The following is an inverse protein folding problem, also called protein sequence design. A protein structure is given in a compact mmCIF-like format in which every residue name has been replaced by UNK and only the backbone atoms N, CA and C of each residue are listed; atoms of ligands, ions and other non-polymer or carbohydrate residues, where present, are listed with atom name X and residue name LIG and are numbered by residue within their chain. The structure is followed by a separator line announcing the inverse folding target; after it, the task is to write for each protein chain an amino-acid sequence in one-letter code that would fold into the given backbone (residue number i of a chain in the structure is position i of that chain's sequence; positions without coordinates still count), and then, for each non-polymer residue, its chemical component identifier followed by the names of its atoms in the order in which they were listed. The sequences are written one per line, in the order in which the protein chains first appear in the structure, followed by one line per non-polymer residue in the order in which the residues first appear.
data_IF_047184103418
#
_entry.id   IF_047184103418
#
_cell.length_a   1.000
_cell.length_b   1.000
_cell.length_c   1.000
_cell.angle_alpha   90.00
_cell.angle_beta   90.00
_cell.angle_gamma   90.00
#
_symmetry.space_group_name_H-M   'P 1'
#
loop_
_entity.id
_entity.type
_entity.pdbx_description
1 polymer ?
#
# COMPACT_ATOMS: atom_id res chain seq x y z
N UNK A 1 21.56 -7.73 -8.18
CA UNK A 1 21.54 -6.33 -7.51
C UNK A 1 20.06 -5.76 -7.44
N UNK A 2 21.01 -4.87 -6.23
CA UNK A 2 19.62 -3.76 -5.70
C UNK A 2 18.86 -2.80 -7.02
N UNK A 3 17.20 -3.03 -6.61
CA UNK A 3 16.61 -2.09 -7.50
C UNK A 3 16.81 -1.03 -7.52
N UNK A 4 17.10 0.53 -8.42
CA UNK A 4 17.31 1.59 -8.39
C UNK A 4 16.16 2.42 -8.72
N UNK A 5 15.09 2.70 -8.37
CA UNK A 5 13.62 3.70 -7.86
C UNK A 5 13.69 5.00 -7.19
N UNK A 6 13.13 5.68 -7.69
CA UNK A 6 13.05 6.69 -7.04
C UNK A 6 12.63 6.55 -4.93
N UNK A 7 11.67 5.63 -5.31
CA UNK A 7 11.51 5.05 -3.76
C UNK A 7 12.40 4.69 -2.84
N UNK A 8 13.15 3.59 -3.46
CA UNK A 8 14.48 2.84 -2.96
C UNK A 8 15.61 3.81 -2.65
N UNK A 9 15.81 4.59 -3.30
CA UNK A 9 16.72 6.00 -3.32
C UNK A 9 16.57 6.77 -2.31
N UNK A 10 15.45 7.14 -2.05
CA UNK A 10 14.75 8.42 -0.76
C UNK A 10 14.51 7.41 0.58
N UNK A 11 14.33 6.27 0.40
CA UNK A 11 13.73 5.27 1.92
C UNK A 11 14.74 4.80 2.17
N UNK A 12 15.98 4.40 1.25
CA UNK A 12 17.11 3.87 1.62
C UNK A 12 16.77 1.99 1.64
N UNK A 13 16.09 1.25 0.98
CA UNK A 13 15.34 0.14 0.73
C UNK A 13 16.08 -0.56 -0.45
N UNK A 14 15.91 -1.86 -0.26
CA UNK A 14 16.46 -2.65 -1.69
C UNK A 14 15.53 -3.04 -2.51
N UNK A 15 14.41 -3.18 -1.96
CA UNK A 15 12.57 -3.88 -2.80
C UNK A 15 12.55 -2.99 -2.69
N UNK A 16 11.61 -2.09 -4.09
CA UNK A 16 10.52 -1.29 -4.05
C UNK A 16 9.11 -1.89 -3.46
N UNK A 17 9.06 -2.39 -2.98
CA UNK A 17 8.07 -3.18 -1.66
C UNK A 17 7.47 -2.43 -0.68
N UNK A 18 6.16 -2.09 -0.59
CA UNK A 18 5.67 -1.73 0.39
C UNK A 18 4.53 -2.42 1.04
N UNK A 19 4.36 -2.71 2.12
CA UNK A 19 3.20 -2.79 3.19
C UNK A 19 2.18 -1.98 3.37
N UNK A 20 1.35 -2.06 2.28
CA UNK A 20 0.02 -0.55 3.07
C UNK A 20 -0.36 -1.38 4.48
N UNK A 21 -1.01 -0.27 4.88
CA UNK A 21 -1.73 0.28 5.96
C UNK A 21 -2.88 -0.91 6.05
N UNK A 22 -2.71 -2.12 6.93
CA UNK A 22 -3.67 -2.85 7.56
C UNK A 22 -4.37 -2.96 8.55
N UNK A 23 -5.42 -2.50 8.82
CA UNK A 23 -6.27 -2.35 10.16
C UNK A 23 -6.08 -3.60 11.50
N UNK A 24 -5.88 -3.99 11.50
CA UNK A 24 -5.98 -5.21 12.62
C UNK A 24 -4.95 -6.34 12.47
N UNK A 25 -3.68 -5.63 11.54
CA UNK A 25 -2.67 -6.65 11.22
C UNK A 25 -1.61 -6.14 11.12
N UNK A 26 -1.39 -4.92 10.65
CA UNK A 26 0.06 -4.07 10.74
C UNK A 26 0.52 -3.82 12.20
N UNK A 27 1.20 -4.79 13.02
CA UNK A 27 1.65 -4.55 13.83
C UNK A 27 3.15 -4.60 13.98
N UNK A 28 4.24 -4.63 15.11
CA UNK A 28 5.27 -4.62 14.37
C UNK A 28 6.47 -5.50 14.11
N UNK A 29 5.60 -6.73 14.52
CA UNK A 29 6.16 -7.84 14.02
C UNK A 29 6.27 -7.91 12.87
N UNK A 30 4.84 -7.92 12.17
CA UNK A 30 5.04 -7.57 10.64
C UNK A 30 6.00 -6.74 9.93
N UNK A 31 5.95 -5.46 10.20
CA UNK A 31 6.54 -3.88 10.00
C UNK A 31 8.29 -4.46 10.08
N UNK A 32 8.74 -5.17 11.47
CA UNK A 32 9.73 -5.42 11.48
C UNK A 32 10.42 -6.28 10.36
N UNK A 33 9.65 -7.30 9.72
CA UNK A 33 9.84 -8.47 9.02
C UNK A 33 9.96 -8.13 7.65
N UNK A 34 9.47 -6.95 7.38
CA UNK A 34 9.34 -6.76 6.16
C UNK A 34 10.11 -5.70 6.00
N UNK A 35 10.89 -4.61 6.94
CA UNK A 35 12.24 -3.92 6.91
C UNK A 35 13.28 -4.70 6.82
N UNK A 36 13.52 -5.94 7.73
CA UNK A 36 14.58 -7.02 7.70
C UNK A 36 14.42 -7.55 5.68
N UNK A 37 13.68 -8.20 5.44
CA UNK A 37 13.30 -8.25 4.16
C UNK A 37 13.96 -7.36 2.81
N UNK A 38 14.38 -6.22 3.66
CA UNK A 38 14.36 -5.14 2.31
C UNK A 38 13.57 -4.47 1.87
N UNK A 39 12.64 -4.07 2.29
CA UNK A 39 10.95 -3.79 1.58
C UNK A 39 10.99 -2.13 2.75
N UNK A 40 9.71 -2.01 2.99
CA UNK A 40 8.99 -1.10 3.59
C UNK A 40 8.08 -1.41 4.62
N UNK A 41 7.94 -2.12 5.55
CA UNK A 41 6.89 -2.09 6.52
C UNK A 41 6.35 -0.67 7.36
N UNK A 42 4.94 -0.87 7.50
CA UNK A 42 4.27 0.01 7.95
C UNK A 42 3.80 -0.26 9.34
N UNK A 43 3.65 0.44 10.43
CA UNK A 43 2.79 0.12 11.21
C UNK A 43 1.71 1.50 11.48
N UNK A 44 0.84 1.39 12.09
CA UNK A 44 -0.31 2.36 12.15
C UNK A 44 0.20 3.29 13.50
N UNK A 45 1.12 4.00 13.35
CA UNK A 45 1.13 5.44 14.06
C UNK A 45 1.80 4.78 15.55
N UNK A 46 3.03 4.80 15.82
CA UNK A 46 3.94 5.48 16.35
C UNK A 46 5.41 4.89 16.48
N UNK A 47 6.39 5.71 16.84
CA UNK A 47 8.09 5.27 16.94
C UNK A 47 8.58 5.69 15.40
N UNK A 48 8.99 7.20 15.72
CA UNK A 48 10.19 7.18 14.49
C UNK A 48 9.53 7.43 12.78
N UNK A 49 8.36 7.34 12.80
CA UNK A 49 7.88 6.81 11.82
C UNK A 49 8.72 7.29 10.26
N UNK A 50 9.66 7.05 9.44
CA UNK A 50 9.87 7.87 8.41
C UNK A 50 9.22 7.96 7.04
N UNK A 51 8.39 7.39 6.93
CA UNK A 51 6.90 7.20 5.72
C UNK A 51 5.45 6.55 6.33
N UNK A 52 4.64 7.62 6.31
CA UNK A 52 3.43 7.38 6.49
C UNK A 52 2.35 7.17 4.93
N UNK A 53 1.31 5.83 5.25
CA UNK A 53 0.39 6.06 4.29
C UNK A 53 -0.72 6.53 4.88
N UNK A 54 -0.80 7.74 3.84
CA UNK A 54 -2.23 8.36 4.12
C UNK A 54 -3.90 7.23 3.36
N UNK A 55 -4.97 7.49 4.17
CA UNK A 55 -5.76 7.12 2.83
C UNK A 55 -6.95 7.38 3.39
N UNK A 56 -8.24 7.93 2.69
CA UNK A 56 -9.35 8.29 3.17
C UNK A 56 -10.36 9.69 1.94
N UNK A 57 -10.75 10.21 2.86
CA UNK A 57 -11.21 11.67 2.67
C UNK A 57 -10.55 12.87 3.07
N UNK A 58 -10.53 14.00 2.99
CA UNK A 58 -10.12 15.08 3.40
C UNK A 58 -8.62 15.12 3.82
N UNK A 59 -7.74 14.79 3.25
CA UNK A 59 -6.31 14.34 4.14
C UNK A 59 -5.48 15.40 4.16
N UNK A 60 -5.86 16.41 3.64
CA UNK A 60 -5.18 17.63 3.45
C UNK A 60 -4.64 17.86 4.88
N UNK A 61 -5.10 18.12 5.88
CA UNK A 61 -5.02 18.64 7.28
C UNK A 61 -3.72 17.75 7.73
N UNK A 62 -4.12 16.49 7.68
CA UNK A 62 -3.32 15.27 8.11
C UNK A 62 -1.43 15.29 7.40
N UNK A 63 -1.62 15.95 5.94
CA UNK A 63 -0.91 16.10 5.24
C UNK A 63 -0.08 17.48 5.09
N UNK A 64 -0.59 18.62 5.54
CA UNK A 64 -0.06 19.74 6.24
C UNK A 64 1.08 19.05 7.42
N UNK A 65 0.39 18.93 8.46
CA UNK A 65 0.56 18.09 9.84
C UNK A 65 2.31 17.25 9.70
N UNK A 66 1.95 16.21 8.72
CA UNK A 66 3.11 15.53 8.45
C UNK A 66 4.18 16.18 7.91
N UNK A 67 3.99 16.77 6.96
CA UNK A 67 5.08 17.78 6.16
C UNK A 67 5.63 18.71 6.98
N UNK A 68 5.09 19.20 8.09
CA UNK A 68 5.70 19.97 9.31
C UNK A 68 6.79 18.86 9.87
N UNK A 69 6.15 17.90 10.32
CA UNK A 69 7.24 17.07 10.98
C UNK A 69 8.36 16.81 9.99
N UNK A 70 8.68 17.10 8.75
CA UNK A 70 9.48 16.26 7.89
C UNK A 70 9.08 14.62 7.53
N UNK A 71 7.69 14.19 7.45
CA UNK A 71 7.73 12.82 7.12
C UNK A 71 7.50 13.21 5.66
N UNK A 72 7.98 11.53 5.35
CA UNK A 72 7.84 11.44 4.09
C UNK A 72 6.05 10.76 3.98
N UNK A 73 5.32 10.87 2.73
CA UNK A 73 4.04 10.84 2.39
C UNK A 73 4.04 10.00 1.45
N UNK A 74 3.34 9.03 1.40
CA UNK A 74 2.76 8.29 0.81
C UNK A 74 0.86 8.36 0.83
N UNK A 75 0.61 8.57 -0.66
CA UNK A 75 -1.36 8.92 -0.07
C UNK A 75 -1.89 7.88 -1.32
N UNK A 76 -2.60 7.06 -1.06
CA UNK A 76 -3.65 6.51 -1.34
C UNK A 76 -4.43 7.21 -2.07
N UNK A 77 -4.68 6.63 -3.26
CA UNK A 77 -5.53 7.23 -4.46
C UNK A 77 -6.44 6.17 -5.26
N UNK A 78 -7.64 6.49 -5.13
CA UNK A 78 -8.44 5.03 -5.95
C UNK A 78 -8.90 5.76 -7.31
N UNK A 79 -8.24 6.87 -7.69
CA UNK A 79 -8.88 7.67 -8.89
C UNK A 79 -7.74 8.73 -9.61
N UNK A 80 -7.58 8.49 -10.78
CA UNK A 80 -6.65 9.83 -11.31
C UNK A 80 -6.79 11.29 -10.70
N UNK A 81 -8.14 11.30 -10.74
CA UNK A 81 -8.82 12.49 -9.90
C UNK A 81 -8.30 13.50 -8.86
N UNK A 82 -8.67 11.80 -7.67
CA UNK A 82 -7.73 12.05 -6.20
C UNK A 82 -6.19 11.90 -6.13
N UNK A 83 -5.43 11.27 -7.24
CA UNK A 83 -4.19 11.91 -7.66
C UNK A 83 -3.35 13.08 -7.66
N UNK A 84 -4.18 13.64 -8.92
CA UNK A 84 -3.78 14.94 -9.58
C UNK A 84 -4.27 15.94 -8.38
N UNK A 85 -5.48 15.60 -7.85
CA UNK A 85 -5.58 16.81 -6.06
C UNK A 85 -4.68 16.47 -5.24
N UNK A 86 -4.24 15.40 -4.82
CA UNK A 86 -2.89 14.98 -4.14
C UNK A 86 -1.67 15.65 -4.38
N UNK A 87 -1.37 15.18 -5.57
CA UNK A 87 0.16 15.98 -6.43
C UNK A 87 0.49 17.40 -6.29
N UNK A 88 -0.92 18.10 -5.58
CA UNK A 88 -1.07 19.55 -5.30
C UNK A 88 -0.63 20.15 -3.98
N UNK A 89 -0.58 18.96 -3.38
CA UNK A 89 -0.37 18.43 -2.02
C UNK A 89 0.96 18.71 -1.28
N UNK A 90 1.90 18.57 -2.31
CA UNK A 90 3.30 17.79 -2.63
C UNK A 90 3.87 17.08 -1.71
N UNK A 91 2.85 15.47 -1.61
CA UNK A 91 3.45 14.44 -1.36
C UNK A 91 4.43 13.80 -2.48
N UNK A 92 5.54 13.07 -1.17
CA UNK A 92 6.44 12.62 -2.08
C UNK A 92 6.15 11.53 -2.68
N UNK A 93 5.94 10.57 -2.45
CA UNK A 93 4.68 9.14 -3.62
C UNK A 93 3.07 10.16 -3.52
N UNK A 94 2.89 8.70 -4.94
CA UNK A 94 1.23 8.17 -4.84
C UNK A 94 0.93 6.44 -4.46
N UNK A 95 0.10 6.40 -4.01
CA UNK A 95 -0.05 4.83 -4.17
C UNK A 95 -1.46 4.57 -4.76
N UNK A 96 -1.59 4.37 -5.97
CA UNK A 96 -2.88 4.51 -6.99
C UNK A 96 -2.98 2.60 -7.68
N UNK A 97 -4.57 2.54 -7.80
CA UNK A 97 -4.99 1.18 -7.37
C UNK A 97 -5.28 1.07 -8.84
N UNK A 98 -4.60 1.88 -9.95
CA UNK A 98 -4.18 1.83 -11.61
C UNK A 98 -2.85 1.88 -11.82
N UNK A 99 -2.55 2.15 -13.56
CA UNK A 99 -1.59 2.66 -14.04
C UNK A 99 -2.08 4.19 -14.44
N UNK A 100 -1.21 5.11 -14.01
CA UNK A 100 -1.93 6.76 -14.44
C UNK A 100 -0.32 6.93 -15.13
N UNK A 101 -0.36 7.09 -16.27
CA UNK A 101 1.08 7.57 -17.17
C UNK A 101 1.16 9.23 -16.99
N UNK A 102 -0.32 9.66 -16.24
CA UNK A 102 -0.13 11.09 -16.66
C UNK A 102 0.33 11.75 -15.56
N UNK A 103 0.93 11.06 -14.08
CA UNK A 103 1.13 11.66 -12.90
C UNK A 103 2.95 12.23 -13.08
N UNK A 104 3.29 13.54 -12.92
CA UNK A 104 4.72 14.20 -12.48
C UNK A 104 4.52 13.45 -11.30
N UNK A 105 4.37 13.13 -10.04
CA UNK A 105 4.76 12.89 -8.75
C UNK A 105 5.35 11.29 -8.93
N UNK A 106 6.31 10.31 -8.73
CA UNK A 106 6.55 9.15 -8.09
C UNK A 106 5.43 8.36 -7.54
N UNK A 107 5.02 7.36 -8.11
CA UNK A 107 3.32 6.97 -7.73
C UNK A 107 4.26 5.10 -7.51
N UNK A 108 3.53 4.46 -6.77
CA UNK A 108 3.21 2.85 -6.22
C UNK A 108 2.22 2.36 -7.04
N UNK A 109 2.60 1.20 -7.68
CA UNK A 109 1.13 0.43 -7.99
C UNK A 109 0.55 -0.61 -6.52
N UNK A 110 -0.71 0.42 -6.68
CA UNK A 110 -1.42 -0.94 -5.66
C UNK A 110 -2.55 -1.43 -5.74
N UNK A 111 -2.21 -2.53 -4.83
CA UNK A 111 -3.56 -3.80 -5.03
C UNK A 111 -3.20 -4.99 -6.50
N UNK A 112 -3.59 -6.31 -5.84
CA UNK A 112 -3.55 -6.87 -6.78
C UNK A 112 -2.26 -7.51 -7.43
N UNK A 113 -1.36 -7.15 -6.72
CA UNK A 113 0.34 -7.58 -6.86
C UNK A 113 0.50 -8.51 -5.64
N UNK A 114 1.27 -9.71 -6.16
CA UNK A 114 1.47 -10.90 -5.25
C UNK A 114 2.68 -11.27 -5.18
N UNK A 115 3.50 -11.26 -6.78
CA UNK A 115 5.00 -12.02 -6.85
C UNK A 115 5.78 -11.09 -7.86
N UNK A 116 7.02 -11.65 -8.27
CA UNK A 116 7.70 -10.35 -8.86
C UNK A 116 7.35 -10.14 -10.07
N UNK A 117 6.26 -11.05 -10.99
CA UNK A 117 5.57 -11.13 -12.44
C UNK A 117 4.87 -9.35 -12.37
N UNK A 118 4.20 -9.26 -10.91
CA UNK A 118 3.53 -7.94 -10.64
C UNK A 118 4.13 -6.73 -10.53
N UNK A 119 5.36 -6.92 -9.44
CA UNK A 119 6.29 -5.78 -9.71
C UNK A 119 7.01 -5.54 -11.11
N UNK A 120 7.64 -6.12 -11.60
CA UNK A 120 7.94 -6.32 -13.06
C UNK A 120 6.87 -5.58 -14.11
N UNK A 121 6.21 -6.34 -13.78
CA UNK A 121 5.07 -4.93 -15.04
C UNK A 121 4.79 -3.50 -14.36
N UNK A 122 4.62 -3.28 -12.64
CA UNK A 122 4.74 -2.02 -12.40
C UNK A 122 5.62 -0.94 -12.41
N UNK A 123 6.77 -1.61 -12.63
CA UNK A 123 8.07 -0.63 -13.05
C UNK A 123 7.93 -0.78 -14.82
N UNK A 124 7.98 -1.54 -15.30
CA UNK A 124 7.72 -1.33 -16.71
C UNK A 124 6.49 -0.29 -17.37
N UNK A 125 5.13 0.00 -16.38
CA UNK A 125 4.37 0.83 -16.47
C UNK A 125 4.92 2.36 -15.92
N UNK A 126 6.11 2.26 -15.21
CA UNK A 126 6.45 3.46 -14.72
C UNK A 126 6.44 3.93 -13.10
N UNK A 127 5.85 2.54 -12.59
CA UNK A 127 5.49 2.62 -10.96
C UNK A 127 6.97 3.00 -10.27
N UNK A 128 7.46 3.46 -9.02
CA UNK A 128 8.60 3.23 -8.54
C UNK A 128 8.71 2.08 -7.74
N UNK A 129 7.83 1.18 -7.48
CA UNK A 129 7.53 -0.23 -6.56
C UNK A 129 6.01 -0.43 -6.56
N UNK A 130 6.02 -1.58 -5.96
CA UNK A 130 4.72 -1.79 -5.46
C UNK A 130 3.94 -1.94 -3.87
N UNK A 131 2.66 -1.56 -3.58
CA UNK A 131 1.76 -1.88 -2.63
C UNK A 131 1.50 -3.06 -1.88
N UNK A 132 1.58 -3.44 -1.64
CA UNK A 132 0.77 -4.73 -1.30
C UNK A 132 0.22 -5.34 0.57
N UNK A 133 -0.74 -5.77 0.25
CA UNK A 133 -1.47 -6.07 1.25
C UNK A 133 -2.02 -7.95 1.58
N UNK A 134 -2.75 -8.33 0.82
CA UNK A 134 -2.98 -9.71 1.18
C UNK A 134 -2.14 -10.59 1.21
N UNK A 135 -1.31 -10.35 0.30
CA UNK A 135 -0.17 -11.31 -0.26
C UNK A 135 0.48 -11.35 1.90
N UNK A 136 1.00 -10.17 2.32
CA UNK A 136 1.66 -9.79 3.35
C UNK A 136 0.52 -10.75 4.45
N UNK A 137 -0.45 -10.84 4.88
CA UNK A 137 -1.08 -11.53 5.21
C UNK A 137 -1.00 -13.47 5.07
N UNK A 138 -0.39 -13.56 4.52
CA UNK A 138 0.00 -14.93 4.31
C UNK A 138 1.58 -15.21 4.68
N UNK A 139 2.53 -14.40 5.15
CA UNK A 139 3.55 -14.50 5.65
C UNK A 139 3.90 -15.09 7.37
N UNK A 140 4.61 -15.88 7.81
CA UNK A 140 4.91 -16.53 8.89
C UNK A 140 4.74 -15.19 9.73
N UNK A 141 5.06 -14.17 9.88
CA UNK A 141 5.18 -13.30 10.59
C UNK A 141 4.28 -12.76 11.07
N UNK A 142 2.76 -12.18 10.09
CA UNK A 142 1.94 -11.84 10.36
C UNK A 142 1.01 -12.87 11.67
N UNK A 143 0.57 -11.83 12.21
CA UNK A 143 -0.78 -12.00 13.43
C UNK A 143 -1.71 -12.18 13.11
N UNK A 144 -1.92 -13.22 12.20
CA UNK A 144 -3.29 -13.60 10.97
C UNK A 144 -3.74 -14.73 11.45
N UNK A 145 -4.96 -15.26 12.13
CA UNK A 145 -5.16 -16.41 12.66
C UNK A 145 -5.23 -17.73 11.09
N UNK A 146 -4.47 -18.68 11.33
CA UNK A 146 -3.89 -19.62 10.61
C UNK A 146 -5.04 -19.96 9.20
N UNK A 147 -6.54 -20.45 10.12
CA UNK A 147 -7.25 -20.74 9.40
C UNK A 147 -7.82 -19.29 8.01
N UNK A 148 -7.62 -18.00 8.71
CA UNK A 148 -7.56 -16.96 7.81
C UNK A 148 -6.53 -16.59 6.65
N UNK A 149 -5.13 -17.48 7.11
CA UNK A 149 -4.29 -17.50 6.10
C UNK A 149 -5.00 -18.86 5.10
N UNK A 150 -5.19 -19.83 5.40
CA UNK A 150 -5.32 -20.92 4.42
C UNK A 150 -6.82 -20.59 3.53
N UNK A 151 -7.62 -19.85 4.24
CA UNK A 151 -8.95 -19.60 3.22
C UNK A 151 -8.40 -18.05 2.30
N UNK A 152 -7.26 -17.55 2.46
CA UNK A 152 -6.66 -16.90 1.57
C UNK A 152 -6.10 -17.43 0.48
N UNK A 153 -5.11 -18.73 1.00
CA UNK A 153 -4.33 -19.44 0.22
C UNK A 153 -5.44 -20.31 -0.44
N UNK A 154 -6.34 -20.88 -0.24
CA UNK A 154 -7.45 -21.53 -1.17
C UNK A 154 -8.26 -20.97 -1.85
N UNK A 155 -8.28 -19.36 -2.17
CA UNK A 155 -9.28 -18.42 -2.03
C UNK A 155 -9.25 -18.52 -3.98
N UNK A 156 -10.20 -18.16 -4.51
CA UNK A 156 -10.04 -17.82 -6.31
C UNK A 156 -10.79 -16.63 -6.26
N UNK A 157 -9.64 -15.74 -7.28
CA UNK A 157 -9.85 -14.61 -7.64
C UNK A 157 -11.42 -14.39 -7.42
N UNK A 158 -12.27 -14.73 -7.87
CA UNK A 158 -13.72 -15.03 -7.73
C UNK A 158 -14.36 -14.99 -6.73
N UNK A 159 -13.47 -15.20 -5.10
CA UNK A 159 -14.54 -14.93 -4.09
C UNK A 159 -13.91 -13.64 -3.21
N UNK A 160 -13.95 -12.80 -3.78
CA UNK A 160 -13.96 -11.49 -3.22
C UNK A 160 -15.36 -10.57 -3.89
N UNK A 161 -16.11 -9.77 -3.04
CA UNK A 161 -17.43 -9.22 -3.43
C UNK A 161 -17.11 -8.01 -3.33
N UNK A 162 -18.00 -6.92 -3.94
CA UNK A 162 -17.87 -5.48 -3.53
C UNK A 162 -19.07 -4.94 -2.59
N UNK A 163 -19.11 -5.07 -1.64
CA UNK A 163 -20.11 -4.35 -0.08
C UNK A 163 -20.39 -2.96 -0.17
N UNK A 164 -21.29 -2.26 0.37
CA UNK A 164 -21.86 -1.49 0.63
C UNK A 164 -21.93 -0.13 -0.46
N UNK A 165 -21.49 -0.64 -2.04
CA UNK A 165 -21.75 0.39 -3.22
C UNK A 165 -22.95 1.10 -3.21
N UNK A 166 -24.23 0.46 -2.70
CA UNK A 166 -25.23 1.40 -2.40
C UNK A 166 -25.19 2.94 -1.79
N UNK A 167 -24.30 2.72 -0.54
CA UNK A 167 -24.00 4.08 0.56
C UNK A 167 -22.57 4.15 -0.07
N UNK A 168 -22.46 4.59 -1.52
CA UNK A 168 -21.28 5.19 -1.94
C UNK A 168 -19.86 4.54 -1.10
N UNK A 169 -19.72 3.86 -0.62
CA UNK A 169 -18.64 3.46 0.81
C UNK A 169 -18.05 2.35 0.33
N UNK A 170 -17.92 1.80 -0.95
CA UNK A 170 -17.71 0.60 -1.61
C UNK A 170 -16.42 -0.21 -1.17
N UNK A 171 -16.70 -1.23 -0.22
CA UNK A 171 -15.54 -2.04 0.11
C UNK A 171 -15.28 -3.66 -0.45
N UNK A 172 -14.10 -3.62 -0.40
CA UNK A 172 -13.90 -5.34 -1.30
C UNK A 172 -13.69 -6.25 -0.20
N UNK A 173 -14.43 -7.23 -0.15
CA UNK A 173 -14.07 -8.15 1.07
C UNK A 173 -14.06 -9.68 0.44
N UNK A 174 -13.74 -10.72 1.19
CA UNK A 174 -14.21 -11.98 1.07
C UNK A 174 -15.51 -12.67 1.28
N UNK A 175 -16.00 -13.41 0.37
CA UNK A 175 -17.48 -13.93 0.39
C UNK A 175 -17.23 -14.72 1.48
N UNK A 176 -18.23 -14.55 2.48
CA UNK A 176 -18.95 -14.73 3.89
C UNK A 176 -20.00 -14.16 4.15
N UNK A 177 -20.38 -15.17 5.32
CA UNK A 177 -21.98 -14.61 5.78
C UNK A 177 -22.33 -13.52 5.62
N UNK A 178 -20.91 -12.36 6.19
CA UNK A 178 -21.55 -11.19 6.35
C UNK A 178 -21.13 -10.25 5.06
N UNK A 179 -20.65 -10.59 3.90
CA UNK A 179 -20.45 -9.90 2.48
C UNK A 179 -21.62 -10.12 1.59
#
# INVERSE_FOLDING_TARGET
MPFKTALTQKLGITVPVVQGGMQWVGYAELASAIRNAGGLGIVVVEEGVRMVETAGNNSAPTITQLKEANIIILHKCTTVKHAVSASKLSVEFLSTDGFEQELKVPFLASGRFADGYGLAAALALGAEGINMGTRFMCTVEATVHQNVRKAIVDAQETDTTLVLRRWKNTMRLYKNKAA
#
